data_IF_344237808880
#
_entry.id   IF_344237808880
#
_cell.length_a   1.000
_cell.length_b   1.000
_cell.length_c   1.000
_cell.angle_alpha   90.00
_cell.angle_beta   90.00
_cell.angle_gamma   90.00
#
_symmetry.space_group_name_H-M   'P 1'
#
loop_
_entity.id
_entity.type
_entity.pdbx_description
1 polymer ?
#
# COMPACT_ATOMS: atom_id res chain seq x y z
N UNK A 1 19.44 23.29 -9.83
CA UNK A 1 17.99 22.74 -10.12
C UNK A 1 17.40 21.20 -9.45
N UNK A 2 16.51 21.83 -8.43
CA UNK A 2 16.54 20.72 -7.42
C UNK A 2 15.60 19.37 -8.72
N UNK A 3 15.80 18.22 -8.62
CA UNK A 3 15.27 16.90 -8.47
C UNK A 3 14.31 16.82 -7.89
N UNK A 4 12.95 17.12 -9.15
CA UNK A 4 11.35 17.15 -8.46
C UNK A 4 12.17 15.30 -7.69
N UNK A 5 10.95 15.37 -6.57
CA UNK A 5 10.72 14.09 -5.89
C UNK A 5 9.87 13.05 -6.72
N UNK A 6 10.27 12.16 -7.34
CA UNK A 6 9.52 11.64 -8.40
C UNK A 6 8.42 11.41 -7.75
N UNK A 7 7.12 11.26 -8.40
CA UNK A 7 5.78 11.07 -8.32
C UNK A 7 5.99 9.44 -7.76
N UNK A 8 5.21 8.84 -6.52
CA UNK A 8 5.34 7.32 -6.08
C UNK A 8 5.12 6.50 -7.21
N UNK A 9 5.93 5.75 -8.23
CA UNK A 9 6.04 5.05 -9.11
C UNK A 9 4.96 3.99 -8.71
N UNK A 10 4.20 3.44 -9.71
CA UNK A 10 3.63 1.92 -9.20
C UNK A 10 4.62 1.00 -8.58
N UNK A 11 6.12 0.80 -9.17
CA UNK A 11 7.02 0.41 -8.68
C UNK A 11 7.48 0.79 -7.30
N UNK A 12 7.68 1.41 -6.90
CA UNK A 12 7.94 1.97 -5.81
C UNK A 12 6.59 1.65 -4.33
N UNK A 13 5.78 1.93 -5.23
CA UNK A 13 4.83 1.52 -4.37
C UNK A 13 4.15 0.10 -3.70
N UNK A 14 4.40 -0.91 -5.20
CA UNK A 14 4.60 -2.54 -5.01
C UNK A 14 5.94 -2.69 -3.95
N UNK A 15 7.24 -2.05 -3.85
CA UNK A 15 8.07 -2.65 -3.35
C UNK A 15 7.75 -1.98 -1.58
N UNK A 16 7.04 -0.87 -1.15
CA UNK A 16 6.74 -1.08 -0.50
C UNK A 16 5.87 -1.45 0.54
N UNK A 17 4.50 -1.85 -0.35
CA UNK A 17 3.66 -2.54 0.29
C UNK A 17 3.98 -3.96 0.90
N UNK A 18 5.17 -4.36 -0.28
CA UNK A 18 5.85 -6.04 -0.23
C UNK A 18 6.41 -5.78 1.65
N UNK A 19 7.38 -4.70 1.21
CA UNK A 19 8.03 -4.74 2.25
C UNK A 19 7.39 -5.04 4.03
N UNK A 20 6.06 -3.46 4.45
CA UNK A 20 5.17 -3.58 5.26
C UNK A 20 4.42 -4.49 5.11
N UNK A 21 4.38 -5.87 4.25
CA UNK A 21 3.59 -7.16 4.66
C UNK A 21 5.29 -8.03 5.17
N UNK A 22 5.94 -7.46 5.11
CA UNK A 22 7.28 -8.16 5.82
C UNK A 22 7.79 -9.89 4.68
N UNK A 23 7.46 -9.15 3.39
CA UNK A 23 7.49 -10.37 2.54
C UNK A 23 8.92 -10.46 1.89
N UNK A 24 9.79 -11.08 1.34
CA UNK A 24 10.94 -11.15 0.30
C UNK A 24 9.85 -11.38 -0.96
N UNK A 25 11.18 -10.74 -1.98
CA UNK A 25 10.45 -11.18 -3.29
C UNK A 25 10.18 -12.36 -3.89
N UNK A 26 11.37 -13.32 -2.90
CA UNK A 26 11.39 -14.45 -3.29
C UNK A 26 10.05 -15.33 -2.71
N UNK A 27 9.42 -14.99 -1.31
CA UNK A 27 8.16 -15.13 -1.40
C UNK A 27 7.67 -14.81 -2.06
N UNK A 28 7.12 -13.64 -2.31
CA UNK A 28 6.50 -13.14 -3.06
C UNK A 28 5.97 -13.78 -4.63
N UNK A 29 7.37 -14.07 -5.35
CA UNK A 29 7.14 -15.01 -6.61
C UNK A 29 6.64 -16.52 -6.41
N UNK A 30 7.01 -17.17 -5.34
CA UNK A 30 6.67 -18.31 -4.90
C UNK A 30 5.19 -18.44 -4.62
N UNK A 31 4.58 -17.50 -4.34
CA UNK A 31 2.97 -17.63 -4.07
C UNK A 31 2.04 -16.68 -5.35
N UNK A 32 2.81 -15.91 -6.08
CA UNK A 32 2.27 -16.15 -7.40
C UNK A 32 2.72 -16.77 -8.99
N UNK A 33 3.71 -18.30 -8.20
CA UNK A 33 4.01 -18.78 -9.48
C UNK A 33 4.51 -18.62 -10.54
N UNK A 34 5.78 -17.13 -9.91
CA UNK A 34 6.73 -16.74 -11.14
C UNK A 34 7.96 -17.33 -10.62
N UNK A 35 9.19 -16.20 -11.68
CA UNK A 35 9.81 -16.45 -10.87
C UNK A 35 10.51 -15.46 -10.33
N UNK A 36 11.65 -14.93 -9.10
CA UNK A 36 12.22 -13.93 -8.77
C UNK A 36 12.31 -13.03 -9.50
N UNK A 37 13.44 -13.17 -10.43
CA UNK A 37 13.07 -11.95 -11.64
C UNK A 37 12.14 -11.09 -11.93
N UNK A 38 11.07 -11.60 -11.88
CA UNK A 38 9.47 -11.20 -12.30
C UNK A 38 9.54 -9.75 -11.26
N UNK A 39 9.48 -10.36 -10.27
CA UNK A 39 9.10 -9.18 -9.10
C UNK A 39 9.99 -7.88 -8.61
N UNK A 40 11.71 -8.46 -9.37
CA UNK A 40 12.57 -7.35 -9.54
C UNK A 40 12.28 -6.53 -10.37
N UNK A 41 11.76 -6.71 -11.66
CA UNK A 41 11.48 -6.22 -12.58
C UNK A 41 10.33 -5.80 -12.84
N UNK A 42 9.39 -5.94 -11.77
CA UNK A 42 7.80 -5.28 -11.63
C UNK A 42 8.71 -4.01 -10.71
N UNK A 43 9.52 -4.29 -9.30
CA UNK A 43 10.04 -3.57 -8.25
C UNK A 43 11.08 -2.32 -9.01
N UNK A 44 11.55 -2.98 -9.69
CA UNK A 44 12.44 -1.92 -10.48
C UNK A 44 11.50 -0.95 -11.60
N UNK A 45 10.42 -1.18 -11.84
CA UNK A 45 9.41 -0.08 -13.23
C UNK A 45 10.46 -0.70 -14.58
N UNK A 46 11.26 -1.93 -14.67
CA UNK A 46 11.42 -2.09 -16.14
C UNK A 46 10.87 -2.88 -16.48
N UNK A 47 9.42 -3.87 -16.05
CA UNK A 47 8.35 -4.70 -16.52
C UNK A 47 7.26 -4.11 -16.18
N UNK A 48 6.25 -3.85 -17.02
CA UNK A 48 4.75 -3.52 -16.96
C UNK A 48 4.17 -4.57 -15.68
N UNK A 49 3.05 -4.72 -14.96
CA UNK A 49 2.50 -5.00 -13.82
C UNK A 49 1.00 -5.31 -14.76
N UNK A 50 0.32 -6.34 -14.97
CA UNK A 50 -1.24 -6.73 -15.22
C UNK A 50 -2.11 -5.97 -14.44
N UNK A 51 -2.89 -6.36 -15.02
CA UNK A 51 -4.37 -5.94 -13.84
C UNK A 51 -4.41 -7.06 -13.41
N UNK A 52 -4.20 -8.29 -13.24
CA UNK A 52 -4.14 -9.36 -12.69
C UNK A 52 -3.38 -9.76 -11.76
N UNK A 53 -1.89 -9.56 -11.88
CA UNK A 53 -1.06 -9.28 -11.37
C UNK A 53 -0.99 -7.98 -9.95
N UNK A 54 -1.18 -7.34 -10.55
CA UNK A 54 -2.14 -6.08 -9.48
C UNK A 54 -2.97 -6.68 -8.45
N UNK A 55 -3.84 -7.05 -9.10
CA UNK A 55 -5.20 -7.20 -8.08
C UNK A 55 -4.48 -8.45 -7.10
N UNK A 56 -3.87 -9.34 -7.31
CA UNK A 56 -3.14 -10.32 -6.21
C UNK A 56 -1.85 -9.80 -5.73
N UNK A 57 -1.64 -8.97 -6.06
CA UNK A 57 -0.75 -8.19 -5.15
C UNK A 57 -1.08 -7.45 -4.07
N UNK A 58 -2.15 -6.51 -4.54
CA UNK A 58 -2.83 -5.84 -3.90
C UNK A 58 -3.52 -7.06 -2.63
N UNK A 59 -4.05 -8.25 -2.94
CA UNK A 59 -4.73 -8.66 -1.78
C UNK A 59 -3.19 -9.43 -0.92
N UNK A 60 -2.22 -9.96 -1.61
CA UNK A 60 -0.91 -10.51 -0.41
C UNK A 60 -0.72 -9.48 -0.48
N UNK A 61 -0.19 -8.20 -0.55
CA UNK A 61 0.23 -7.12 0.61
C UNK A 61 -1.25 -6.45 1.60
N UNK A 62 -2.35 -6.99 1.56
CA UNK A 62 -3.40 -6.66 2.21
C UNK A 62 -3.81 -4.73 2.15
N UNK A 63 -3.41 -4.54 0.57
CA UNK A 63 -3.53 -3.11 0.07
C UNK A 63 -4.69 -2.85 -0.51
N UNK A 64 -4.93 -1.15 -1.11
CA UNK A 64 -6.01 -0.68 -1.75
C UNK A 64 -5.46 -1.29 -3.13
N UNK A 65 -6.15 -1.92 -4.12
CA UNK A 65 -5.95 -1.67 -5.55
C UNK A 65 -5.29 -0.37 -6.36
N UNK A 66 -6.28 0.48 -6.04
CA UNK A 66 -6.37 1.94 -6.43
C UNK A 66 -5.06 2.77 -5.75
N UNK A 67 -4.86 2.24 -4.73
CA UNK A 67 -3.65 3.14 -4.35
C UNK A 67 -2.38 2.54 -4.63
N UNK A 68 -2.12 1.33 -5.09
CA UNK A 68 -1.13 0.75 -6.15
C UNK A 68 -1.04 1.02 -7.06
N UNK A 69 -1.94 1.32 -8.05
CA UNK A 69 -2.19 1.94 -8.91
C UNK A 69 -2.23 3.59 -9.28
N UNK A 70 -1.81 4.12 -8.31
CA UNK A 70 -1.83 5.40 -8.38
C UNK A 70 -2.73 6.12 -8.81
N UNK A 71 -3.94 5.90 -8.67
CA UNK A 71 -5.63 6.15 -8.78
C UNK A 71 -5.87 6.85 -7.77
N UNK A 72 -5.45 6.52 -6.26
CA UNK A 72 -5.73 7.34 -5.32
C UNK A 72 -4.33 8.43 -5.31
N UNK A 73 -4.83 10.02 -5.71
CA UNK A 73 -3.96 10.78 -5.54
C UNK A 73 -4.59 11.07 -3.94
N UNK A 74 -3.38 10.85 -3.22
CA UNK A 74 -3.08 11.74 -2.11
C UNK A 74 -2.93 12.82 -1.95
N UNK A 75 -2.80 13.57 -3.22
CA UNK A 75 -2.84 15.13 -3.73
C UNK A 75 -4.63 15.87 -2.75
N UNK A 76 -3.77 15.99 -1.62
CA UNK A 76 -5.25 17.14 -1.35
C UNK A 76 -6.11 16.52 -0.36
N UNK A 77 -6.02 15.45 0.17
CA UNK A 77 -7.18 15.80 1.36
C UNK A 77 -6.83 16.55 2.86
N UNK A 78 -6.99 17.50 2.72
CA UNK A 78 -6.87 18.50 3.74
C UNK A 78 -6.63 17.91 5.29
N UNK A 79 -7.90 17.13 5.47
CA UNK A 79 -8.21 16.14 6.49
C UNK A 79 -7.26 15.45 6.67
N UNK A 80 -6.86 14.31 5.81
CA UNK A 80 -5.86 13.15 6.07
C UNK A 80 -4.26 13.91 6.60
N UNK A 81 -3.79 14.95 6.23
CA UNK A 81 -2.68 15.66 6.45
C UNK A 81 -2.67 16.39 7.95
N UNK A 82 -3.78 16.45 8.29
CA UNK A 82 -3.95 17.15 9.68
C UNK A 82 -3.66 16.40 10.75
N UNK A 83 -4.46 15.43 10.06
CA UNK A 83 -5.07 13.61 10.94
C UNK A 83 -3.68 13.37 10.94
N UNK A 84 -2.78 13.35 10.05
CA UNK A 84 -1.14 12.32 10.13
C UNK A 84 -0.27 13.46 11.38
N UNK A 85 -0.87 14.66 11.52
CA UNK A 85 -0.06 15.37 12.41
C UNK A 85 -0.33 15.49 13.80
N UNK A 86 -1.24 15.55 13.99
CA UNK A 86 -2.31 15.26 15.24
C UNK A 86 -1.80 14.05 15.84
N UNK A 87 -2.43 12.87 14.78
CA UNK A 87 -1.61 11.37 15.47
C UNK A 87 -0.19 11.28 16.02
N UNK A 88 0.45 12.06 15.21
CA UNK A 88 2.12 11.91 16.09
C UNK A 88 2.40 12.82 17.20
N UNK A 89 1.54 13.25 17.30
CA UNK A 89 1.83 13.92 18.90
C UNK A 89 1.13 12.83 19.72
N UNK A 90 0.17 11.98 19.64
CA UNK A 90 -0.18 10.95 20.81
C UNK A 90 0.95 9.96 21.36
N UNK A 91 0.57 9.68 22.59
CA UNK A 91 1.37 8.63 23.08
C UNK A 91 0.87 7.24 22.30
N UNK A 92 1.96 6.62 22.87
CA UNK A 92 1.51 4.62 22.07
C UNK A 92 0.42 4.20 22.51
N UNK A 93 -0.30 4.00 23.86
CA UNK A 93 -1.44 3.52 24.02
C UNK A 93 -3.00 4.38 23.45
N UNK A 94 -2.46 5.44 23.46
CA UNK A 94 -3.88 6.59 22.63
C UNK A 94 -3.55 6.15 21.06
N UNK A 95 -2.41 5.88 20.50
CA UNK A 95 -2.50 5.99 18.92
C UNK A 95 -3.07 4.25 19.08
N UNK A 96 -2.85 3.49 19.63
CA UNK A 96 -3.39 2.09 19.91
C UNK A 96 -4.40 1.93 19.81
N UNK A 97 -5.28 2.77 20.50
CA UNK A 97 -6.88 2.83 20.54
C UNK A 97 -6.89 3.29 19.49
N UNK A 98 -6.76 4.24 19.08
CA UNK A 98 -7.24 5.33 17.27
C UNK A 98 -7.24 3.84 16.61
N UNK A 99 -5.79 3.18 16.47
CA UNK A 99 -5.77 2.04 15.14
C UNK A 99 -6.91 1.11 15.26
N UNK A 100 -6.98 0.86 16.86
CA UNK A 100 -8.45 -0.51 16.85
C UNK A 100 -9.61 0.36 16.64
N UNK A 101 -9.85 1.58 16.49
CA UNK A 101 -11.35 2.33 16.31
C UNK A 101 -11.28 2.54 14.64
N UNK A 102 -10.27 2.49 13.91
CA UNK A 102 -9.79 2.65 12.54
C UNK A 102 -9.96 1.04 11.87
N UNK A 103 -9.64 -0.32 12.59
CA UNK A 103 -9.92 -0.93 12.23
C UNK A 103 -11.50 -1.92 12.17
N UNK A 104 -12.25 -1.31 13.35
CA UNK A 104 -13.34 -1.88 13.31
C UNK A 104 -14.22 -0.67 12.59
N UNK A 105 -13.71 0.29 12.40
CA UNK A 105 -14.99 1.08 11.37
C UNK A 105 -14.94 0.34 9.89
N UNK A 106 -13.20 -0.30 9.30
CA UNK A 106 -13.11 -0.95 8.13
C UNK A 106 -14.15 -2.28 7.97
N UNK A 107 -14.00 -3.27 9.60
CA UNK A 107 -14.83 -3.80 9.77
C UNK A 107 -16.37 -3.51 9.17
N UNK A 108 -16.83 -2.22 10.09
CA UNK A 108 -18.41 -2.24 10.04
C UNK A 108 -19.10 -1.58 8.69
N UNK A 109 -17.74 -1.01 7.55
CA UNK A 109 -18.46 -0.97 6.23
C UNK A 109 -18.51 -1.95 5.29
N UNK A 110 -18.11 -2.99 5.55
CA UNK A 110 -18.23 -4.50 5.14
C UNK A 110 -19.80 -5.39 5.54
N UNK A 111 -20.11 -5.09 6.50
CA UNK A 111 -21.42 -5.91 7.10
C UNK A 111 -22.66 -5.07 6.76
N UNK A 112 -22.73 -3.43 6.84
CA UNK A 112 -23.73 -3.22 6.09
C UNK A 112 -23.87 -2.70 4.66
N UNK A 113 -24.07 -4.35 3.66
CA UNK A 113 -24.38 -4.43 2.16
C UNK A 113 -24.51 -6.03 2.33
N UNK A 114 -25.32 -6.61 3.12
CA UNK A 114 -26.36 -7.75 2.73
C UNK A 114 -27.58 -7.54 3.19
#
# INVERSE_FOLDING_TARGET
MAKKKARDSIADRLRSAREMAGLSQAQVARILHVHRPTITEMEAGRRKVSADELRQLAELYEVDIAWLAGSQSTENQPGVELAARELAKLKKDDLDRVLQLLQSLRRGKGAARE
#
